data_IF_077659201271
#
_entry.id   IF_077659201271
#
_cell.length_a   1.000
_cell.length_b   1.000
_cell.length_c   1.000
_cell.angle_alpha   90.00
_cell.angle_beta   90.00
_cell.angle_gamma   90.00
#
_symmetry.space_group_name_H-M   'P 1'
#
loop_
_entity.id
_entity.type
_entity.pdbx_description
1 polymer ?
#
# COMPACT_ATOMS: atom_id res chain seq x y z
N UNK A 1 7.06 5.76 -5.20
CA UNK A 1 8.07 5.15 -5.46
C UNK A 1 8.84 4.77 -4.08
N UNK A 2 9.68 4.01 -3.51
CA UNK A 2 10.15 3.86 -2.83
C UNK A 2 11.74 3.30 -3.48
N UNK A 3 12.83 3.86 -2.54
CA UNK A 3 14.55 4.13 -3.00
C UNK A 3 15.15 3.20 -1.83
N UNK A 4 16.08 3.01 -1.84
CA UNK A 4 16.75 2.79 -1.15
C UNK A 4 17.47 3.86 -0.23
N UNK A 5 18.71 3.99 0.28
CA UNK A 5 18.64 5.09 1.09
C UNK A 5 20.13 5.57 0.40
N UNK A 6 20.31 5.18 -0.58
CA UNK A 6 21.15 5.31 -2.13
C UNK A 6 20.52 5.95 -3.68
N UNK A 7 19.58 5.98 -2.87
CA UNK A 7 18.56 7.29 -4.02
C UNK A 7 17.74 5.60 -4.92
N UNK A 8 18.37 4.04 -4.68
CA UNK A 8 18.41 3.03 -5.70
C UNK A 8 16.72 2.92 -5.99
N UNK A 9 16.27 2.71 -6.93
CA UNK A 9 14.73 2.50 -7.18
C UNK A 9 14.43 1.15 -6.37
N UNK A 10 13.47 0.54 -5.95
CA UNK A 10 12.80 -0.39 -5.18
C UNK A 10 11.60 -0.85 -5.75
N UNK A 11 10.83 -0.27 -5.79
CA UNK A 11 9.71 -0.72 -5.66
C UNK A 11 8.27 0.90 -6.47
N UNK A 12 8.12 0.34 -7.64
CA UNK A 12 6.78 1.78 -8.33
C UNK A 12 5.23 1.53 -7.59
N UNK A 13 5.11 1.84 -6.21
CA UNK A 13 4.20 1.25 -5.91
C UNK A 13 2.75 2.70 -6.66
N UNK A 14 1.59 1.76 -7.08
CA UNK A 14 0.56 2.76 -7.97
C UNK A 14 0.56 4.05 -7.27
N UNK A 15 -0.95 4.66 -7.75
CA UNK A 15 -1.24 6.00 -7.14
C UNK A 15 -2.15 6.19 -6.39
N UNK A 16 -3.47 4.91 -5.94
CA UNK A 16 -4.09 4.33 -4.99
C UNK A 16 -4.11 3.04 -4.50
N UNK A 17 -4.36 2.78 -3.21
CA UNK A 17 -4.57 1.60 -2.42
C UNK A 17 -5.41 0.53 -3.08
N UNK A 18 -5.65 -0.72 -2.81
CA UNK A 18 -6.28 -1.49 -3.45
C UNK A 18 -7.60 -1.04 -2.70
N UNK A 19 -7.65 -0.74 -1.45
CA UNK A 19 -8.80 -0.53 -0.58
C UNK A 19 -9.51 0.76 -1.20
N UNK A 20 -8.64 2.07 -1.88
CA UNK A 20 -9.37 2.80 -2.29
C UNK A 20 -9.78 2.86 -3.77
N UNK A 21 -9.36 1.72 -4.83
CA UNK A 21 -10.16 1.09 -5.84
C UNK A 21 -11.27 0.63 -5.62
N UNK A 22 -11.69 -0.65 -4.52
CA UNK A 22 -12.44 -1.28 -3.78
C UNK A 22 -14.00 -0.19 -3.46
N UNK A 23 -13.07 0.79 -3.17
CA UNK A 23 -13.96 2.44 -2.53
C UNK A 23 -15.06 2.52 -3.63
N UNK A 24 -14.04 3.02 -4.52
CA UNK A 24 -14.28 3.70 -6.09
C UNK A 24 -15.53 2.76 -6.63
N UNK A 25 -14.99 1.53 -7.12
CA UNK A 25 -15.86 0.63 -7.54
C UNK A 25 -17.91 0.70 -6.89
N UNK A 26 -17.36 0.41 -5.78
CA UNK A 26 -18.58 0.55 -4.62
C UNK A 26 -19.60 1.50 -4.78
N UNK A 27 -18.86 2.88 -4.68
CA UNK A 27 -19.42 4.04 -5.09
C UNK A 27 -19.77 4.34 -6.83
N UNK A 28 -19.27 3.93 -7.60
CA UNK A 28 -19.56 4.32 -8.92
C UNK A 28 -20.27 3.13 -9.90
N UNK A 29 -20.31 1.80 -9.12
CA UNK A 29 -20.80 0.58 -9.45
C UNK A 29 -21.70 -0.03 -9.04
N UNK A 30 -22.01 0.13 -7.91
CA UNK A 30 -22.78 0.37 -6.28
C UNK A 30 -24.02 -0.30 -6.63
N UNK A 31 -24.82 -0.68 -6.18
CA UNK A 31 -26.67 -0.93 -6.52
C UNK A 31 -27.23 0.50 -6.39
N UNK A 32 -28.07 0.79 -7.59
CA UNK A 32 -28.77 1.99 -7.36
C UNK A 32 -29.66 2.56 -6.63
N UNK A 33 -30.14 1.69 -5.68
CA UNK A 33 -30.64 1.69 -3.98
C UNK A 33 -29.55 1.40 -3.08
N UNK A 34 -29.00 2.52 -2.55
CA UNK A 34 -28.15 1.79 -1.33
C UNK A 34 -29.20 1.94 -0.07
N UNK A 35 -28.91 0.95 0.58
CA UNK A 35 -29.97 0.62 2.03
C UNK A 35 -29.61 1.44 3.08
N UNK A 36 -28.85 2.36 2.38
CA UNK A 36 -28.28 3.60 3.81
C UNK A 36 -27.16 3.19 4.65
N UNK A 37 -26.70 1.75 4.37
CA UNK A 37 -25.97 1.04 5.74
C UNK A 37 -24.54 1.00 4.53
N UNK A 38 -23.96 2.15 4.80
CA UNK A 38 -22.27 2.74 4.49
C UNK A 38 -21.65 1.95 5.37
N UNK A 39 -20.53 1.56 4.91
CA UNK A 39 -19.80 1.29 6.07
C UNK A 39 -19.09 2.27 6.66
N UNK A 40 -18.49 2.46 8.19
CA UNK A 40 -18.57 3.38 8.57
C UNK A 40 -16.59 4.10 8.01
N UNK A 41 -16.46 5.03 8.25
CA UNK A 41 -15.52 5.82 7.89
C UNK A 41 -14.29 5.12 8.32
N UNK A 42 -14.21 4.71 9.56
CA UNK A 42 -13.35 4.54 10.47
C UNK A 42 -12.79 2.74 10.00
N UNK A 43 -13.17 2.32 8.95
CA UNK A 43 -13.11 1.06 8.48
C UNK A 43 -11.96 1.16 6.74
N UNK A 44 -12.67 2.18 5.98
CA UNK A 44 -11.76 2.42 5.23
C UNK A 44 -10.32 3.17 5.51
N UNK A 45 -10.42 3.78 6.44
CA UNK A 45 -8.93 4.67 7.05
C UNK A 45 -8.25 2.84 7.48
N UNK A 46 -8.98 2.24 8.15
CA UNK A 46 -8.39 0.95 8.72
C UNK A 46 -7.77 0.34 7.51
N UNK A 47 -8.27 -0.15 6.30
CA UNK A 47 -8.14 -0.74 5.56
C UNK A 47 -7.05 0.04 4.49
N UNK A 48 -6.98 1.19 4.83
CA UNK A 48 -6.29 2.38 3.59
C UNK A 48 -4.35 2.05 4.49
N UNK A 49 -4.49 2.24 5.54
CA UNK A 49 -2.95 2.15 6.20
C UNK A 49 -3.01 0.72 6.28
N UNK A 50 -3.71 -0.52 6.47
CA UNK A 50 -3.28 -2.04 6.23
C UNK A 50 -2.28 -2.20 4.93
N UNK A 51 -3.17 -1.50 3.28
CA UNK A 51 -2.77 -1.44 2.31
C UNK A 51 -0.94 -1.06 2.74
N UNK A 52 -0.90 0.16 3.06
CA UNK A 52 -0.03 0.88 3.26
C UNK A 52 1.41 0.10 4.32
N UNK A 53 0.85 -0.39 5.08
CA UNK A 53 1.87 -1.27 6.07
C UNK A 53 2.46 -2.67 4.99
N UNK A 54 1.62 -3.22 4.07
CA UNK A 54 1.81 -5.02 3.93
C UNK A 54 3.21 -3.97 2.54
N UNK A 55 3.39 -2.90 1.80
CA UNK A 55 3.98 -2.13 1.23
C UNK A 55 5.18 -1.96 1.91
N UNK A 56 5.05 -1.44 2.68
CA UNK A 56 6.38 -1.09 3.65
C UNK A 56 6.66 -2.35 4.35
N UNK A 57 6.16 -3.13 4.76
CA UNK A 57 6.86 -4.25 5.18
C UNK A 57 7.52 -4.96 4.20
N UNK A 58 6.74 -5.41 3.19
CA UNK A 58 7.16 -5.75 1.97
C UNK A 58 8.84 -5.00 1.56
N UNK A 59 8.63 -3.92 1.55
CA UNK A 59 10.11 -3.63 1.32
C UNK A 59 10.94 -2.96 2.35
N UNK A 60 10.49 -3.28 3.53
CA UNK A 60 11.98 -3.39 4.44
C UNK A 60 12.52 -4.80 4.29
N UNK A 61 12.04 -5.90 4.38
CA UNK A 61 12.04 -6.90 3.55
C UNK A 61 13.11 -6.78 2.84
N UNK A 62 13.07 -6.79 1.17
CA UNK A 62 13.69 -6.67 0.59
C UNK A 62 14.77 -6.01 0.38
N UNK A 63 14.94 -4.64 1.35
CA UNK A 63 16.01 -3.93 1.69
C UNK A 63 16.75 -5.03 2.48
N UNK A 64 16.13 -5.28 3.84
CA UNK A 64 17.08 -6.24 4.69
C UNK A 64 17.65 -7.44 3.74
N UNK A 65 16.84 -7.94 2.68
CA UNK A 65 17.73 -9.25 2.25
C UNK A 65 18.33 -9.15 1.10
N UNK A 66 18.93 -7.20 0.72
CA UNK A 66 19.33 -6.83 -0.55
C UNK A 66 21.03 -7.19 -0.12
N UNK A 67 21.68 -8.19 -1.18
CA UNK A 67 22.94 -8.60 -1.36
C UNK A 67 23.86 -7.14 -1.63
N UNK A 68 23.15 -6.01 -2.57
CA UNK A 68 24.35 -4.78 -2.32
C UNK A 68 23.95 -4.24 -1.31
N UNK A 69 23.15 -4.27 -0.72
CA UNK A 69 23.05 -3.18 0.59
C UNK A 69 24.13 -3.80 1.81
N UNK A 70 23.99 -5.35 1.97
CA UNK A 70 24.55 -5.92 2.66
C UNK A 70 26.19 -6.02 2.56
N UNK A 71 26.60 -5.68 1.08
CA UNK A 71 27.98 -5.31 0.79
C UNK A 71 28.54 -4.32 1.01
N UNK A 72 27.85 -3.05 0.31
CA UNK A 72 27.55 -1.53 1.02
C UNK A 72 28.07 -1.39 2.79
N UNK A 73 27.30 -2.34 3.37
CA UNK A 73 27.42 -2.01 5.03
C UNK A 73 28.30 -2.83 5.95
N UNK A 74 28.96 -3.56 4.70
CA UNK A 74 29.40 -4.86 5.68
C UNK A 74 29.17 -5.71 6.34
N UNK A 75 27.79 -6.29 5.80
CA UNK A 75 27.12 -7.02 6.76
C UNK A 75 26.79 -8.68 6.41
#
# INVERSE_FOLDING_TARGET
LFLSEDFHPVVFHGDRTLAAYRRAVEEQLGSSCPTGLVAPAEEAITAVVADWLDVFERVQLILRLSGRLRKLHGD
#
